data_IF_604528934265
#
_entry.id   IF_604528934265
#
_cell.length_a   1.000
_cell.length_b   1.000
_cell.length_c   1.000
_cell.angle_alpha   90.00
_cell.angle_beta   90.00
_cell.angle_gamma   90.00
#
_symmetry.space_group_name_H-M   'P 1'
#
loop_
_entity.id
_entity.type
_entity.pdbx_description
1 polymer ?
#
# COMPACT_ATOMS: atom_id res chain seq x y z
N UNK A 1 -16.13 36.57 -6.34
CA UNK A 1 -17.40 35.68 -6.61
C UNK A 1 -17.01 34.11 -7.13
N UNK A 2 -16.11 33.22 -6.11
CA UNK A 2 -16.27 32.43 -7.05
C UNK A 2 -16.40 30.93 -5.90
N UNK A 3 -17.93 30.37 -5.83
CA UNK A 3 -18.30 29.91 -5.16
C UNK A 3 -17.47 27.97 -4.92
N UNK A 4 -16.58 27.67 -4.27
CA UNK A 4 -16.31 26.21 -4.73
C UNK A 4 -17.31 25.52 -4.46
N UNK A 5 -17.55 24.84 -6.18
CA UNK A 5 -18.32 23.88 -6.12
C UNK A 5 -18.41 22.21 -4.96
N UNK A 6 -19.01 22.06 -4.11
CA UNK A 6 -19.17 20.49 -3.49
C UNK A 6 -19.97 20.07 -3.54
N UNK A 7 -19.81 19.76 -5.38
CA UNK A 7 -20.60 18.48 -5.48
C UNK A 7 -19.59 17.60 -7.04
N UNK A 8 -18.39 16.73 -6.35
CA UNK A 8 -17.91 16.11 -7.22
C UNK A 8 -16.97 14.56 -6.23
N UNK A 9 -17.15 14.69 -5.08
CA UNK A 9 -16.73 13.94 -4.58
C UNK A 9 -17.10 12.55 -4.56
N UNK A 10 -17.98 11.98 -4.33
CA UNK A 10 -18.79 10.78 -4.38
C UNK A 10 -19.36 9.90 -5.63
N UNK A 11 -18.55 9.94 -6.04
CA UNK A 11 -18.92 8.50 -7.01
C UNK A 11 -17.57 7.55 -7.92
N UNK A 12 -16.66 7.32 -6.71
CA UNK A 12 -15.45 6.33 -7.29
C UNK A 12 -15.42 5.79 -5.90
N UNK A 13 -16.53 5.42 -5.01
CA UNK A 13 -16.64 4.51 -3.95
C UNK A 13 -17.55 3.47 -3.94
N UNK A 14 -17.81 2.31 -5.19
CA UNK A 14 -18.65 1.68 -5.26
C UNK A 14 -17.83 0.17 -5.18
N UNK A 15 -17.89 -0.59 -4.32
CA UNK A 15 -17.43 -2.00 -3.25
C UNK A 15 -16.57 -2.43 -2.76
N UNK A 16 -16.83 -2.42 -1.26
CA UNK A 16 -16.32 -3.56 -0.14
C UNK A 16 -15.60 -2.26 1.14
N UNK A 17 -16.91 -1.75 1.69
CA UNK A 17 -16.72 -1.64 3.17
C UNK A 17 -16.59 -3.05 3.93
N UNK A 18 -15.74 -3.58 4.25
CA UNK A 18 -15.74 -4.23 5.46
C UNK A 18 -15.05 -5.43 5.50
N UNK A 19 -13.91 -5.20 5.46
CA UNK A 19 -12.24 -6.46 5.75
C UNK A 19 -10.91 -5.71 6.23
N UNK A 20 -10.52 -5.56 6.95
CA UNK A 20 -9.35 -4.89 7.08
C UNK A 20 -8.20 -5.55 5.87
N UNK A 21 -8.13 -6.43 5.57
CA UNK A 21 -7.16 -7.02 4.27
C UNK A 21 -8.15 -6.42 3.27
N UNK A 22 -9.01 -6.04 3.11
CA UNK A 22 -9.49 -5.28 2.13
C UNK A 22 -9.37 -4.45 1.50
N UNK A 23 -9.27 -2.71 1.72
CA UNK A 23 -8.16 -1.75 1.28
C UNK A 23 -7.49 -2.03 0.19
N UNK A 24 -6.03 -2.92 1.10
CA UNK A 24 -4.78 -3.29 -0.05
C UNK A 24 -5.44 -4.13 -1.28
N UNK A 25 -6.31 -4.63 -0.64
CA UNK A 25 -6.96 -5.89 -2.17
C UNK A 25 -7.39 -5.14 -3.33
N UNK A 26 -8.09 -3.73 -2.80
CA UNK A 26 -8.93 -3.10 -3.66
C UNK A 26 -8.50 -2.42 -3.86
N UNK A 27 -7.67 -1.36 -3.48
CA UNK A 27 -6.16 -0.36 -4.04
C UNK A 27 -5.15 -1.65 -5.09
N UNK A 28 -5.31 -2.90 -4.86
CA UNK A 28 -4.11 -3.35 -6.07
C UNK A 28 -4.93 -3.65 -7.18
N UNK A 29 -6.32 -4.30 -6.91
CA UNK A 29 -7.05 -4.40 -8.28
C UNK A 29 -7.24 -2.65 -8.85
N UNK A 30 -7.46 -1.88 -8.12
CA UNK A 30 -7.50 -0.59 -9.25
C UNK A 30 -5.99 0.40 -9.78
N UNK A 31 -5.00 -0.05 -9.43
CA UNK A 31 -3.80 -0.01 -9.38
C UNK A 31 -3.64 -1.04 -10.66
N UNK A 32 -4.17 -2.21 -10.97
CA UNK A 32 -3.69 -3.19 -11.88
C UNK A 32 -4.86 -3.29 -13.12
N UNK A 33 -5.78 -2.27 -12.88
CA UNK A 33 -7.23 -2.30 -13.80
C UNK A 33 -6.99 -0.73 -14.64
N UNK A 34 -6.17 -0.29 -14.07
CA UNK A 34 -5.74 1.19 -13.92
C UNK A 34 -7.27 2.20 -13.92
N UNK A 35 -8.45 1.39 -12.98
CA UNK A 35 -9.38 2.21 -13.07
C UNK A 35 -9.05 2.96 -11.26
N UNK A 36 -8.43 3.94 -11.16
CA UNK A 36 -7.85 4.79 -10.13
C UNK A 36 -8.26 5.80 -10.46
N UNK A 37 -8.48 6.71 -9.31
CA UNK A 37 -9.05 8.16 -9.17
C UNK A 37 -7.12 8.81 -9.19
N UNK A 38 -6.46 8.97 -10.27
CA UNK A 38 -5.49 9.88 -10.53
C UNK A 38 -6.07 10.29 -11.83
N UNK A 39 -5.35 11.61 -11.60
CA UNK A 39 -5.83 12.81 -12.44
C UNK A 39 -5.69 12.23 -14.13
N UNK A 40 -4.98 11.71 -14.78
CA UNK A 40 -5.40 11.28 -16.00
C UNK A 40 -6.31 10.44 -16.08
N UNK A 41 -6.92 9.45 -15.54
CA UNK A 41 -8.06 8.43 -15.76
C UNK A 41 -9.46 9.20 -15.22
N UNK A 42 -9.25 10.48 -14.40
CA UNK A 42 -10.42 11.63 -14.21
C UNK A 42 -10.60 12.39 -14.87
N UNK A 43 -9.69 13.05 -15.87
CA UNK A 43 -9.37 14.00 -16.84
C UNK A 43 -10.33 12.94 -18.37
N UNK A 44 -10.54 12.00 -18.24
CA UNK A 44 -11.02 11.38 -19.44
C UNK A 44 -12.18 11.27 -19.18
N UNK A 45 -12.78 11.08 -18.17
CA UNK A 45 -14.09 11.41 -17.93
C UNK A 45 -14.56 12.54 -17.38
N UNK A 46 -13.80 13.47 -17.62
CA UNK A 46 -14.08 15.21 -17.26
C UNK A 46 -14.35 15.50 -15.70
N UNK A 47 -13.64 14.69 -14.98
CA UNK A 47 -13.78 15.14 -13.91
C UNK A 47 -13.03 15.94 -13.12
N UNK A 48 -11.84 15.81 -13.73
CA UNK A 48 -10.50 16.92 -13.60
C UNK A 48 -10.03 17.77 -14.92
N UNK A 49 -9.76 19.22 -15.00
CA UNK A 49 -9.67 19.94 -15.44
C UNK A 49 -8.24 19.32 -16.27
N UNK A 50 -7.30 19.02 -15.29
CA UNK A 50 -6.03 18.72 -15.84
C UNK A 50 -5.31 17.66 -15.73
N UNK A 51 -4.99 16.87 -16.31
CA UNK A 51 -4.36 15.26 -16.26
C UNK A 51 -3.20 15.16 -15.62
N UNK A 52 -2.42 16.24 -15.47
CA UNK A 52 -0.88 16.49 -14.74
C UNK A 52 -0.82 15.76 -13.50
N UNK A 53 0.50 15.02 -13.19
CA UNK A 53 0.35 14.78 -11.95
C UNK A 53 0.50 15.88 -10.97
N UNK A 54 -0.18 15.99 -9.72
CA UNK A 54 -0.04 16.68 -8.75
C UNK A 54 1.49 17.14 -7.82
N UNK A 55 2.51 16.38 -7.81
CA UNK A 55 3.58 16.52 -7.59
C UNK A 55 4.56 17.06 -8.43
N UNK A 56 4.29 16.67 -9.64
CA UNK A 56 5.72 17.16 -10.01
C UNK A 56 5.18 17.93 -11.40
N UNK A 57 3.96 17.84 -11.77
CA UNK A 57 3.41 19.13 -12.82
C UNK A 57 3.78 18.64 -14.02
N UNK A 58 4.44 18.07 -14.64
CA UNK A 58 5.25 17.28 -15.39
C UNK A 58 4.73 16.46 -16.56
N UNK A 59 4.13 15.40 -16.13
CA UNK A 59 3.50 14.64 -17.43
C UNK A 59 1.94 14.07 -16.58
N UNK A 60 1.36 13.32 -17.06
CA UNK A 60 -0.11 13.27 -16.79
C UNK A 60 0.07 11.83 -16.08
N UNK A 61 -0.89 12.12 -14.62
CA UNK A 61 -0.60 11.03 -13.18
C UNK A 61 -1.64 9.69 -13.61
N UNK A 62 -0.44 8.82 -14.17
CA UNK A 62 -1.29 7.47 -14.57
C UNK A 62 -0.34 6.54 -13.25
N UNK A 63 -0.61 5.43 -13.27
CA UNK A 63 0.06 3.93 -12.61
C UNK A 63 1.83 3.91 -12.33
N UNK A 64 1.41 4.47 -14.47
CA UNK A 64 3.19 4.09 -14.33
C UNK A 64 3.81 5.04 -14.32
N UNK A 65 3.29 6.33 -14.61
CA UNK A 65 4.12 7.66 -14.08
C UNK A 65 4.81 7.54 -12.33
N UNK A 66 3.66 7.81 -11.62
CA UNK A 66 3.70 7.03 -10.06
C UNK A 66 4.74 6.14 -10.00
N UNK A 67 4.78 5.08 -10.25
CA UNK A 67 5.64 3.73 -9.94
C UNK A 67 7.01 3.88 -11.00
N UNK A 68 7.20 4.68 -11.81
CA UNK A 68 8.26 4.56 -12.86
C UNK A 68 9.01 5.79 -12.77
N UNK A 69 8.76 6.79 -13.28
CA UNK A 69 8.97 7.77 -14.37
C UNK A 69 9.04 9.41 -13.19
N UNK A 70 7.96 9.29 -11.88
CA UNK A 70 7.44 10.84 -11.67
C UNK A 70 8.78 11.20 -10.54
N UNK A 71 9.69 12.00 -11.12
CA UNK A 71 11.14 12.87 -10.48
C UNK A 71 10.38 13.31 -9.51
N UNK A 72 9.28 13.61 -8.45
CA UNK A 72 9.06 13.61 -7.12
C UNK A 72 9.13 12.37 -6.63
N UNK A 73 8.86 11.01 -6.82
CA UNK A 73 8.87 10.39 -5.86
C UNK A 73 9.84 9.49 -6.01
N UNK A 74 11.27 10.20 -6.49
CA UNK A 74 12.40 9.56 -7.38
C UNK A 74 12.79 8.93 -5.83
N UNK A 75 12.62 9.43 -4.41
CA UNK A 75 13.48 9.31 -3.19
C UNK A 75 12.95 8.05 -2.85
N UNK A 76 11.86 7.74 -2.88
CA UNK A 76 10.55 6.80 -2.37
C UNK A 76 11.05 5.36 -3.54
N UNK A 77 11.22 5.97 -4.67
CA UNK A 77 11.62 4.88 -5.36
C UNK A 77 13.03 4.20 -5.37
N UNK A 78 13.80 5.09 -4.65
CA UNK A 78 15.12 4.31 -4.66
C UNK A 78 15.57 3.50 -3.25
N UNK A 79 14.80 3.68 -2.49
CA UNK A 79 14.58 2.92 -1.70
C UNK A 79 13.67 1.62 -2.17
N UNK A 80 12.57 1.92 -2.90
CA UNK A 80 11.90 0.57 -3.17
C UNK A 80 12.94 -0.44 -4.44
N UNK A 81 13.76 0.20 -4.85
CA UNK A 81 14.76 -0.23 -5.76
C UNK A 81 15.81 -1.11 -4.84
N UNK A 82 16.45 -0.34 -3.80
CA UNK A 82 17.32 -1.17 -2.98
C UNK A 82 16.35 -2.33 -2.57
N UNK A 83 15.71 -2.33 -1.84
CA UNK A 83 14.89 -3.78 -1.48
C UNK A 83 14.51 -4.57 -2.09
N UNK A 84 14.59 -4.51 -3.50
CA UNK A 84 13.79 -4.82 -4.30
C UNK A 84 15.33 -5.57 -5.55
N UNK A 85 16.45 -5.15 -5.39
CA UNK A 85 17.67 -5.78 -6.11
C UNK A 85 17.57 -4.73 -7.20
N UNK A 86 19.15 -4.87 -7.87
CA UNK A 86 19.34 -4.05 -8.62
C UNK A 86 19.21 -4.52 -10.17
N UNK A 87 18.88 -5.49 -10.30
CA UNK A 87 18.47 -6.30 -11.72
C UNK A 87 16.69 -6.09 -11.94
N UNK A 88 15.80 -5.66 -10.50
CA UNK A 88 14.78 -5.64 -10.63
C UNK A 88 14.33 -4.34 -11.24
N UNK A 89 13.26 -4.50 -12.10
CA UNK A 89 12.75 -2.86 -13.18
C UNK A 89 11.41 -2.83 -12.26
N UNK A 90 11.41 -1.42 -12.04
CA UNK A 90 9.91 -1.48 -11.47
C UNK A 90 8.96 -0.71 -12.44
N UNK A 91 8.34 -1.52 -13.08
CA UNK A 91 7.47 -1.76 -13.67
C UNK A 91 5.32 -1.96 -13.29
N UNK A 92 4.72 -2.24 -14.17
CA UNK A 92 3.05 -2.60 -13.86
C UNK A 92 3.37 -4.20 -13.48
N UNK A 93 4.58 -4.61 -14.16
CA UNK A 93 4.47 -6.21 -13.77
C UNK A 93 4.55 -6.55 -12.55
N UNK A 94 5.70 -5.57 -11.17
CA UNK A 94 5.29 -5.72 -10.08
C UNK A 94 4.12 -5.82 -9.52
N UNK A 95 3.61 -5.47 -9.55
CA UNK A 95 1.76 -5.35 -8.71
C UNK A 95 1.18 -6.39 -9.61
N UNK A 96 2.20 -7.82 -10.17
CA UNK A 96 1.56 -9.02 -10.45
C UNK A 96 1.74 -9.66 -9.08
N UNK A 97 3.77 -9.73 -9.20
CA UNK A 97 4.46 -10.49 -8.21
C UNK A 97 3.75 -10.48 -6.81
N UNK A 98 3.38 -11.38 -6.29
CA UNK A 98 2.84 -11.33 -4.84
C UNK A 98 4.07 -11.40 -3.67
N UNK A 99 4.99 -12.00 -4.30
CA UNK A 99 6.24 -12.09 -3.08
C UNK A 99 6.86 -10.40 -3.26
N UNK A 100 6.70 -9.83 -3.84
CA UNK A 100 6.82 -8.04 -3.70
C UNK A 100 6.06 -7.15 -3.66
N UNK A 101 4.50 -7.61 -3.36
CA UNK A 101 3.74 -6.50 -2.84
C UNK A 101 3.66 -5.79 -1.63
N UNK A 102 4.59 -6.20 -1.07
CA UNK A 102 5.17 -5.62 0.87
C UNK A 102 5.72 -5.02 0.13
N UNK A 103 6.49 -4.60 -0.47
CA UNK A 103 7.34 -3.53 -0.63
C UNK A 103 6.56 -2.49 -1.57
N UNK A 104 5.93 -2.97 -2.93
CA UNK A 104 5.17 -1.92 -3.10
C UNK A 104 4.20 -1.51 -2.82
N UNK A 105 3.39 -1.91 -1.83
CA UNK A 105 2.44 -0.81 -0.44
C UNK A 105 3.61 -0.31 0.13
N UNK A 106 4.64 -0.37 1.15
CA UNK A 106 5.26 0.53 1.41
C UNK A 106 5.86 1.68 0.85
N UNK A 107 5.92 1.37 -0.51
CA UNK A 107 6.05 2.39 -1.29
C UNK A 107 4.93 3.13 -1.54
N UNK A 108 3.82 3.00 -1.93
CA UNK A 108 2.70 3.65 -1.80
C UNK A 108 2.44 4.22 -0.48
N UNK A 109 2.57 3.63 0.43
CA UNK A 109 2.30 4.70 1.38
C UNK A 109 3.32 5.85 2.03
N UNK A 110 4.42 5.33 1.41
CA UNK A 110 5.77 6.54 1.73
C UNK A 110 5.64 7.92 0.74
N UNK A 111 4.68 7.49 -0.72
CA UNK A 111 4.38 8.41 -1.26
C UNK A 111 3.09 9.02 -0.69
N UNK A 112 2.27 8.75 0.21
CA UNK A 112 1.23 9.20 0.63
C UNK A 112 -0.06 9.26 -0.19
N UNK A 113 0.11 9.44 -1.75
CA UNK A 113 -1.03 9.53 -2.50
C UNK A 113 -1.82 9.21 -2.33
N UNK A 114 -2.60 7.71 -1.91
CA UNK A 114 -3.54 6.93 -2.17
C UNK A 114 -4.13 7.07 -0.87
N UNK A 115 -3.82 8.05 0.72
CA UNK A 115 -4.09 7.92 1.89
C UNK A 115 -5.95 8.89 1.72
N UNK A 116 -6.23 9.62 0.96
CA UNK A 116 -7.58 10.34 1.23
C UNK A 116 -8.61 9.20 0.40
N UNK A 117 -8.13 8.09 -0.67
CA UNK A 117 -8.77 7.77 -0.99
C UNK A 117 -9.27 6.23 -0.74
N UNK A 118 -7.92 5.66 0.00
CA UNK A 118 -8.29 4.19 0.50
C UNK A 118 -8.01 4.11 1.87
N UNK A 119 -7.23 5.51 2.61
CA UNK A 119 -6.81 5.27 4.30
C UNK A 119 -5.16 4.98 4.13
N UNK A 120 -4.81 4.74 5.25
CA UNK A 120 -4.03 4.39 5.84
C UNK A 120 -3.53 2.82 5.27
N UNK A 121 -2.32 2.67 5.19
CA UNK A 121 -2.32 0.85 4.11
C UNK A 121 -1.14 0.44 5.07
N UNK A 122 -1.13 0.84 6.51
CA UNK A 122 -0.28 0.16 7.69
C UNK A 122 -1.40 -0.77 8.55
N UNK A 123 -1.30 -1.80 8.77
CA UNK A 123 -2.35 -2.80 9.84
C UNK A 123 -1.18 -2.36 10.85
N UNK A 124 -1.73 -1.62 11.88
CA UNK A 124 -1.02 -2.04 13.53
C UNK A 124 -1.03 -3.10 13.77
N UNK A 125 0.10 -3.72 14.25
CA UNK A 125 0.28 -5.35 14.56
C UNK A 125 -0.69 -5.86 15.55
N UNK A 126 -1.51 -6.57 15.63
CA UNK A 126 -2.08 -7.04 16.22
C UNK A 126 -1.48 -7.15 17.80
N UNK A 127 -1.10 -6.61 18.42
CA UNK A 127 -1.11 -7.21 19.98
C UNK A 127 -1.41 -8.17 20.22
N UNK A 128 -2.29 -8.83 19.75
CA UNK A 128 -3.07 -10.39 20.35
C UNK A 128 -1.81 -11.09 20.23
N UNK A 129 -1.23 -11.23 19.16
CA UNK A 129 -0.25 -12.20 18.43
C UNK A 129 0.84 -12.46 19.10
N UNK A 130 1.49 -11.78 20.05
CA UNK A 130 2.68 -11.74 20.84
C UNK A 130 2.30 -12.66 22.37
N UNK A 131 0.93 -12.97 22.89
CA UNK A 131 0.91 -13.29 24.36
C UNK A 131 0.90 -14.53 23.89
N UNK A 132 0.97 -15.16 23.11
CA UNK A 132 0.32 -16.55 23.04
C UNK A 132 2.11 -17.34 23.11
N UNK A 133 3.38 -16.64 22.96
CA UNK A 133 4.41 -17.96 23.98
C UNK A 133 4.62 -18.39 25.24
N UNK A 134 4.15 -19.32 25.27
CA UNK A 134 3.83 -19.40 27.16
C UNK A 134 5.36 -19.38 27.60
N UNK A 135 5.73 -18.39 28.48
CA UNK A 135 6.88 -18.22 29.39
C UNK A 135 6.64 -19.52 30.93
N UNK A 136 6.96 -20.44 30.50
CA UNK A 136 6.97 -21.40 31.36
C UNK A 136 8.58 -22.03 31.86
N UNK A 137 8.88 -22.00 32.20
CA UNK A 137 10.33 -22.85 32.66
C UNK A 137 10.20 -24.33 32.30
N UNK A 138 10.94 -24.91 31.94
CA UNK A 138 10.62 -26.38 31.40
C UNK A 138 11.23 -26.91 32.94
N UNK A 139 10.20 -27.88 33.27
CA UNK A 139 9.91 -28.58 34.81
C UNK A 139 11.41 -29.01 34.93
N UNK A 140 11.98 -28.74 36.20
CA UNK A 140 13.44 -29.23 36.28
C UNK A 140 13.38 -30.42 37.04
N UNK A 141 13.50 -31.37 36.70
CA UNK A 141 14.05 -32.84 36.64
C UNK A 141 14.99 -32.56 37.85
N UNK A 142 14.30 -33.12 39.36
CA UNK A 142 14.46 -33.62 40.69
C UNK A 142 15.00 -35.45 40.47
N UNK A 143 16.03 -35.30 40.10
CA UNK A 143 16.99 -36.62 40.56
C UNK A 143 16.56 -37.22 41.84
N UNK A 144 15.56 -37.48 42.37
CA UNK A 144 15.59 -37.89 43.66
C UNK A 144 15.22 -39.85 43.84
N UNK A 145 17.27 -39.88 43.85
CA UNK A 145 17.72 -41.09 44.36
C UNK A 145 16.94 -41.61 45.81
N UNK A 146 17.00 -42.98 46.01
CA UNK A 146 16.76 -43.92 47.08
C UNK A 146 15.22 -43.69 47.96
N UNK A 147 15.06 -45.07 47.91
CA UNK A 147 14.94 -46.46 48.53
C UNK A 147 14.07 -46.94 49.45
N UNK A 148 13.59 -48.11 49.17
CA UNK A 148 13.39 -48.80 50.55
C UNK A 148 12.66 -50.09 50.18
N UNK A 149 13.39 -51.33 50.09
CA UNK A 149 12.47 -52.60 50.81
C UNK A 149 11.92 -53.44 49.75
#
# INVERSE_FOLDING_TARGET
>A
MVLPNLLGTQIVGVILQGAEGGVKASLLIQLRTGHIALNAYLHRFKLTDDPLCTECRQEPESVLHILKFCPAYAAQRRCLQRDLGPDMDIDLSLLSDRGRLPLVFAYLEAIGRFVESHGSLTEEPDEEQQALLPNGDPPQENDETDHWA
#
